data_IF_664900482065
#
_entry.id   IF_664900482065
#
_cell.length_a   1.000
_cell.length_b   1.000
_cell.length_c   1.000
_cell.angle_alpha   90.00
_cell.angle_beta   90.00
_cell.angle_gamma   90.00
#
_symmetry.space_group_name_H-M   'P 1'
#
loop_
_entity.id
_entity.type
_entity.pdbx_description
1 polymer ?
#
# COMPACT_ATOMS: atom_id res chain seq x y z
N UNK A 1 -24.27 0.10 15.34
CA UNK A 1 -22.53 -0.62 15.48
C UNK A 1 -22.23 -0.13 14.38
N UNK A 2 -20.71 0.55 14.82
CA UNK A 2 -20.03 0.49 13.53
C UNK A 2 -18.50 0.98 14.30
N UNK A 3 -17.35 0.64 13.24
CA UNK A 3 -16.16 1.44 13.60
C UNK A 3 -16.08 2.91 13.75
N UNK A 4 -15.11 3.12 14.46
CA UNK A 4 -14.75 4.98 14.70
C UNK A 4 -13.47 5.04 13.93
N UNK A 5 -13.89 5.57 12.52
CA UNK A 5 -12.72 5.80 11.47
C UNK A 5 -12.42 7.64 12.01
N UNK A 6 -11.59 7.90 11.86
CA UNK A 6 -10.54 9.06 12.05
C UNK A 6 -10.14 9.50 11.18
N UNK A 7 -9.78 10.81 10.63
CA UNK A 7 -8.64 11.10 9.10
C UNK A 7 -7.46 11.05 9.95
N UNK A 8 -6.55 10.55 8.65
CA UNK A 8 -5.10 10.43 8.96
C UNK A 8 -4.60 11.97 9.09
N UNK A 9 -3.94 12.75 10.11
CA UNK A 9 -3.26 13.77 9.74
C UNK A 9 -2.30 14.31 8.23
N UNK A 10 -2.31 15.38 8.13
CA UNK A 10 -1.90 15.42 6.83
C UNK A 10 -1.71 17.14 6.93
N UNK A 11 0.14 16.81 6.02
CA UNK A 11 0.85 18.35 6.22
C UNK A 11 1.33 18.38 4.53
N UNK A 12 1.60 19.49 3.69
CA UNK A 12 2.57 19.73 2.98
C UNK A 12 3.43 19.50 2.80
N UNK A 13 4.96 20.01 3.89
CA UNK A 13 5.94 19.27 4.39
C UNK A 13 6.13 19.54 5.77
N UNK A 14 7.27 18.49 6.08
CA UNK A 14 7.59 18.69 7.35
C UNK A 14 9.18 19.14 8.24
N UNK A 15 9.20 19.38 8.67
CA UNK A 15 10.83 19.14 9.37
C UNK A 15 11.35 18.13 9.77
N UNK A 16 12.69 17.42 10.52
CA UNK A 16 12.79 16.16 10.51
C UNK A 16 12.32 15.73 11.98
N UNK A 17 12.51 16.86 12.78
CA UNK A 17 12.39 17.17 14.26
C UNK A 17 10.77 17.19 14.55
N UNK A 18 9.64 18.07 13.43
CA UNK A 18 8.49 17.72 13.84
C UNK A 18 7.95 16.05 13.30
N UNK A 19 8.65 15.46 12.27
CA UNK A 19 8.24 14.29 12.29
C UNK A 19 8.56 13.30 13.29
N UNK A 20 10.11 13.47 13.79
CA UNK A 20 10.17 12.54 14.53
C UNK A 20 9.28 12.48 15.73
N UNK A 21 8.87 14.08 16.69
CA UNK A 21 8.37 14.04 17.92
C UNK A 21 6.68 13.80 18.09
N UNK A 22 6.43 14.10 16.70
CA UNK A 22 5.12 14.12 16.30
C UNK A 22 5.03 12.89 15.60
N UNK A 23 4.90 12.05 15.09
CA UNK A 23 4.43 11.02 14.26
C UNK A 23 5.34 9.94 14.45
N UNK A 24 6.53 10.00 14.52
CA UNK A 24 7.84 8.72 14.62
C UNK A 24 7.53 7.93 16.27
N UNK A 25 8.19 8.92 17.04
CA UNK A 25 8.18 8.49 18.24
C UNK A 25 6.55 7.98 19.09
N UNK A 26 5.30 8.73 18.44
CA UNK A 26 4.46 8.61 19.06
C UNK A 26 3.31 7.39 18.15
N UNK A 27 4.46 7.24 17.36
CA UNK A 27 4.05 6.48 16.27
C UNK A 27 2.42 6.57 15.69
N UNK A 28 2.30 7.69 14.86
CA UNK A 28 0.86 8.32 14.31
C UNK A 28 1.22 8.28 12.78
N UNK A 29 0.30 7.77 12.06
CA UNK A 29 0.28 7.79 10.76
C UNK A 29 0.59 9.13 10.65
N UNK A 30 0.74 9.94 8.79
CA UNK A 30 0.86 11.06 8.15
C UNK A 30 0.41 10.97 6.90
N UNK A 31 0.31 11.60 6.55
CA UNK A 31 0.33 12.30 5.22
C UNK A 31 0.93 13.31 4.90
N UNK A 32 2.12 13.66 4.05
CA UNK A 32 2.90 14.47 3.16
C UNK A 32 2.64 14.58 1.85
N UNK A 33 1.72 15.54 1.49
CA UNK A 33 1.05 16.23 -0.11
C UNK A 33 2.71 16.60 -0.91
N UNK A 34 3.34 17.01 -0.47
CA UNK A 34 4.53 17.74 -1.21
C UNK A 34 5.81 16.68 -1.57
N UNK A 35 5.81 15.46 -0.39
CA UNK A 35 6.85 14.74 -0.20
C UNK A 35 7.64 13.86 -1.60
N UNK A 36 6.65 14.37 -3.08
CA UNK A 36 7.54 13.97 -4.25
C UNK A 36 7.18 15.19 -5.08
N UNK A 37 7.48 15.75 -4.73
CA UNK A 37 7.50 17.57 -5.45
C UNK A 37 8.60 17.86 -6.37
N UNK A 38 10.00 16.79 -5.40
CA UNK A 38 11.15 16.81 -6.17
C UNK A 38 11.80 15.81 -6.98
N UNK A 39 10.67 15.07 -6.85
CA UNK A 39 10.57 13.53 -7.90
C UNK A 39 10.43 14.05 -9.45
N UNK A 40 11.16 13.39 -10.11
CA UNK A 40 10.85 13.37 -11.77
C UNK A 40 9.46 12.46 -11.80
N UNK A 41 9.69 11.17 -10.99
CA UNK A 41 8.48 10.43 -11.05
C UNK A 41 7.50 11.34 -11.14
N UNK A 42 7.05 12.27 -9.90
CA UNK A 42 5.48 12.71 -10.03
C UNK A 42 4.88 13.26 -11.36
N UNK A 43 6.07 13.54 -12.39
CA UNK A 43 5.69 13.99 -13.82
C UNK A 43 5.62 12.92 -15.05
N UNK A 44 6.95 11.90 -14.52
CA UNK A 44 7.35 11.47 -15.83
C UNK A 44 6.48 10.09 -15.72
N UNK A 45 6.43 9.39 -14.44
CA UNK A 45 5.55 7.57 -14.30
C UNK A 45 4.05 7.55 -14.82
N UNK A 46 3.77 7.88 -16.14
CA UNK A 46 2.91 7.63 -16.61
C UNK A 46 2.55 6.49 -17.01
N UNK A 47 1.45 5.62 -17.12
CA UNK A 47 1.18 4.55 -17.80
C UNK A 47 1.82 4.06 -19.24
N UNK A 48 2.06 4.84 -20.20
CA UNK A 48 3.07 4.71 -21.36
C UNK A 48 4.49 4.60 -21.14
N UNK A 49 4.60 5.71 -20.53
CA UNK A 49 6.04 5.49 -20.06
C UNK A 49 6.45 4.32 -19.35
N UNK A 50 5.83 3.81 -18.06
CA UNK A 50 6.38 2.41 -17.65
C UNK A 50 5.88 1.44 -18.92
N UNK A 51 4.57 1.60 -19.74
CA UNK A 51 4.84 0.28 -21.11
C UNK A 51 5.94 0.64 -21.72
N UNK A 52 6.44 1.27 -21.93
CA UNK A 52 7.85 1.65 -22.70
C UNK A 52 9.33 0.85 -21.40
N UNK A 53 8.97 1.16 -20.67
CA UNK A 53 10.49 0.95 -20.02
C UNK A 53 10.28 -0.28 -19.65
N UNK A 54 9.50 -1.21 -19.02
CA UNK A 54 8.97 -2.47 -18.63
C UNK A 54 8.29 -3.40 -19.70
N UNK A 55 7.15 -2.64 -20.52
CA UNK A 55 5.82 -3.45 -20.83
C UNK A 55 5.94 -4.85 -21.17
N UNK A 56 7.08 -5.40 -21.52
CA UNK A 56 7.51 -6.26 -22.30
C UNK A 56 7.65 -7.41 -21.61
N UNK A 57 8.18 -7.34 -19.88
CA UNK A 57 8.44 -8.32 -18.86
C UNK A 57 7.13 -8.80 -18.49
N UNK A 58 7.50 -10.27 -18.10
CA UNK A 58 6.34 -11.00 -17.47
C UNK A 58 6.02 -10.30 -16.14
N UNK A 59 4.98 -10.57 -15.84
CA UNK A 59 4.96 -10.21 -14.32
C UNK A 59 3.71 -10.96 -13.48
N UNK A 60 4.00 -11.81 -12.33
CA UNK A 60 3.14 -12.20 -11.86
C UNK A 60 1.55 -11.69 -11.53
N UNK A 61 0.94 -12.01 -11.69
CA UNK A 61 -1.05 -11.40 -11.14
C UNK A 61 -1.61 -12.58 -9.91
N UNK A 62 -1.90 -11.63 -9.24
CA UNK A 62 -2.67 -11.79 -7.48
C UNK A 62 -3.69 -11.62 -7.67
N UNK A 63 -5.12 -12.06 -6.72
CA UNK A 63 -5.95 -11.82 -7.06
C UNK A 63 -6.59 -12.38 -5.47
N UNK A 64 -8.07 -11.96 -4.92
CA UNK A 64 -8.63 -11.61 -4.14
C UNK A 64 -8.93 -13.70 -3.90
N UNK A 65 -8.74 -14.44 -4.43
CA UNK A 65 -8.72 -15.87 -3.81
C UNK A 65 -8.42 -15.84 -2.33
N UNK A 66 -8.81 -16.70 -1.20
CA UNK A 66 -8.18 -17.27 -0.26
C UNK A 66 -7.14 -17.86 -0.22
N UNK A 67 -6.17 -17.53 0.79
CA UNK A 67 -5.06 -18.35 0.93
C UNK A 67 -5.31 -19.99 0.91
N UNK A 68 -4.95 -21.17 -0.11
CA UNK A 68 -4.71 -22.05 0.06
C UNK A 68 -3.79 -22.64 0.64
N UNK A 69 -4.10 -23.24 1.57
CA UNK A 69 -2.79 -23.92 3.12
C UNK A 69 -1.86 -24.93 1.83
N UNK A 70 -2.24 -25.76 0.63
CA UNK A 70 -2.11 -26.55 0.19
C UNK A 70 -1.12 -26.19 -0.98
N UNK A 71 -1.05 -24.75 -1.39
CA UNK A 71 -0.10 -24.27 -2.39
C UNK A 71 0.89 -23.56 -1.78
N UNK A 72 2.01 -22.98 -2.73
CA UNK A 72 2.47 -21.70 -2.03
C UNK A 72 2.11 -21.16 -2.01
N UNK A 73 2.82 -20.00 -0.68
CA UNK A 73 2.57 -18.64 -0.25
C UNK A 73 2.88 -18.01 -1.17
N UNK A 74 1.48 -16.94 -1.65
CA UNK A 74 1.55 -15.89 -3.06
C UNK A 74 1.83 -16.99 -4.40
N UNK A 75 0.81 -18.28 -4.38
CA UNK A 75 1.27 -18.15 -5.59
C UNK A 75 0.30 -17.49 -6.99
N UNK A 76 0.72 -17.19 -7.79
CA UNK A 76 -0.06 -16.37 -8.53
C UNK A 76 -1.03 -16.75 -9.47
N UNK A 77 -2.36 -16.08 -9.75
CA UNK A 77 -3.28 -16.88 -10.12
C UNK A 77 -2.88 -16.55 -11.78
N UNK A 78 -2.18 -15.55 -12.55
CA UNK A 78 -2.31 -15.49 -13.90
C UNK A 78 -0.74 -14.65 -14.29
N UNK A 79 -0.15 -15.20 -15.27
CA UNK A 79 0.70 -14.26 -15.70
C UNK A 79 0.75 -13.83 -17.30
N UNK A 80 1.27 -11.93 -17.47
CA UNK A 80 0.87 -11.53 -18.67
C UNK A 80 2.63 -10.58 -18.47
N UNK A 81 2.51 -10.25 -19.79
CA UNK A 81 3.60 -8.94 -19.89
C UNK A 81 2.50 -7.64 -19.08
N UNK A 82 3.66 -7.15 -18.53
CA UNK A 82 2.86 -5.55 -17.72
C UNK A 82 2.41 -4.56 -18.66
N UNK A 83 2.53 -4.51 -19.98
CA UNK A 83 2.02 -3.61 -20.63
C UNK A 83 0.76 -3.86 -21.05
N UNK A 84 0.08 -5.59 -21.18
CA UNK A 84 -0.95 -6.20 -21.11
C UNK A 84 -1.63 -6.02 -19.89
N UNK A 85 -1.45 -5.92 -18.86
CA UNK A 85 -1.62 -5.67 -17.64
C UNK A 85 -2.19 -3.99 -17.42
N UNK A 86 -1.78 -3.25 -17.55
CA UNK A 86 -1.55 -1.70 -17.62
C UNK A 86 -2.92 -1.42 -18.79
N UNK A 87 -2.87 -2.09 -20.12
CA UNK A 87 -3.93 -1.92 -20.74
C UNK A 87 -5.18 -1.98 -20.45
N UNK A 88 -5.16 -3.86 -19.14
CA UNK A 88 -6.45 -4.27 -18.68
C UNK A 88 -6.64 -3.50 -17.57
N UNK A 89 -6.15 -2.67 -17.01
CA UNK A 89 -7.22 -1.79 -15.58
C UNK A 89 -7.18 -0.55 -16.31
N UNK A 90 -6.86 -0.50 -17.40
CA UNK A 90 -7.65 0.94 -18.18
C UNK A 90 -8.28 0.47 -18.67
N UNK A 91 -8.94 -0.69 -19.18
CA UNK A 91 -10.39 -0.62 -20.22
C UNK A 91 -11.25 -1.14 -19.22
N UNK A 92 -10.91 -2.19 -18.16
CA UNK A 92 -12.26 -2.92 -17.15
C UNK A 92 -11.68 -2.74 -15.65
N UNK A 93 -12.54 -2.74 -14.58
CA UNK A 93 -12.44 -3.66 -13.27
C UNK A 93 -11.48 -4.55 -13.42
N UNK A 94 -10.79 -5.30 -12.96
CA UNK A 94 -9.97 -6.34 -12.72
C UNK A 94 -9.60 -6.54 -10.97
N UNK A 95 -9.83 -7.78 -10.08
CA UNK A 95 -9.43 -8.27 -9.33
C UNK A 95 -7.57 -8.89 -9.25
N UNK A 96 -7.49 -8.57 -11.12
CA UNK A 96 -5.50 -9.45 -10.80
C UNK A 96 -5.18 -7.67 -10.03
N UNK A 97 -3.72 -8.22 -9.69
CA UNK A 97 -3.24 -6.98 -8.62
C UNK A 97 -1.58 -7.69 -9.32
N UNK A 98 -0.81 -6.55 -9.41
CA UNK A 98 0.22 -6.73 -9.61
C UNK A 98 1.40 -6.47 -7.46
N UNK A 99 1.62 -7.79 -6.75
CA UNK A 99 2.27 -7.79 -5.57
C UNK A 99 3.66 -7.56 -5.99
N UNK A 100 4.48 -6.65 -5.37
CA UNK A 100 6.11 -6.57 -5.00
C UNK A 100 6.63 -6.94 -5.98
N UNK A 101 6.52 -5.81 -7.34
CA UNK A 101 7.23 -5.84 -8.15
C UNK A 101 8.32 -4.82 -8.12
N UNK A 102 9.41 -5.16 -8.81
CA UNK A 102 10.43 -4.94 -8.65
C UNK A 102 11.18 -4.52 -10.07
N UNK A 103 10.79 -3.55 -10.41
CA UNK A 103 10.65 -3.18 -11.80
C UNK A 103 12.37 -2.32 -12.30
N UNK A 104 12.96 -2.03 -11.13
CA UNK A 104 14.80 -1.49 -11.08
C UNK A 104 15.78 -2.25 -11.80
N UNK A 105 14.87 -3.79 -11.76
CA UNK A 105 15.67 -5.26 -11.99
C UNK A 105 15.71 -4.87 -13.76
N UNK A 106 14.88 -4.62 -13.91
CA UNK A 106 15.10 -4.51 -15.43
C UNK A 106 15.06 -2.75 -16.11
N UNK A 107 15.16 -1.72 -14.76
CA UNK A 107 15.21 -0.39 -15.79
C UNK A 107 15.69 0.19 -14.37
N UNK A 108 16.74 0.52 -14.07
CA UNK A 108 17.70 0.85 -13.07
C UNK A 108 17.66 2.31 -13.33
N UNK A 109 17.47 2.69 -14.12
CA UNK A 109 17.56 4.20 -14.33
C UNK A 109 15.77 4.73 -13.58
N UNK A 110 15.15 3.92 -13.85
CA UNK A 110 13.74 4.41 -13.01
C UNK A 110 14.26 5.00 -11.42
N UNK A 111 15.52 4.76 -10.82
CA UNK A 111 15.79 5.25 -9.45
C UNK A 111 16.51 6.53 -9.64
N UNK A 112 16.47 7.12 -10.94
CA UNK A 112 17.17 8.70 -11.16
C UNK A 112 15.39 9.48 -10.85
N UNK A 113 14.48 8.85 -11.19
CA UNK A 113 12.93 9.40 -11.01
C UNK A 113 12.36 9.49 -9.30
N UNK A 114 13.24 8.95 -8.68
CA UNK A 114 13.24 8.41 -7.09
C UNK A 114 13.80 9.88 -5.84
N UNK A 115 13.19 9.87 -5.00
CA UNK A 115 14.03 10.54 -3.94
C UNK A 115 13.82 9.82 -2.69
N UNK A 116 14.27 9.28 -1.76
CA UNK A 116 13.93 7.84 -0.71
C UNK A 116 14.00 9.52 0.11
N UNK A 117 12.98 9.07 1.26
CA UNK A 117 12.43 10.17 2.39
C UNK A 117 13.51 10.60 3.54
N UNK A 118 14.82 9.84 2.88
CA UNK A 118 16.18 10.18 3.96
C UNK A 118 16.46 11.76 4.77
N UNK A 119 15.64 12.47 4.66
CA UNK A 119 16.13 13.92 5.48
C UNK A 119 14.78 13.30 6.45
N UNK A 120 13.70 12.89 6.64
CA UNK A 120 12.79 12.29 7.87
C UNK A 120 13.32 11.06 8.38
N UNK A 121 13.88 10.11 7.47
CA UNK A 121 14.16 8.84 8.00
C UNK A 121 14.92 7.51 7.35
N UNK A 122 16.21 8.06 7.06
CA UNK A 122 16.67 6.92 6.86
C UNK A 122 17.44 5.06 6.60
N UNK A 123 17.25 4.19 6.05
CA UNK A 123 18.13 3.10 6.42
C UNK A 123 18.44 2.17 5.36
N UNK A 124 18.97 0.85 5.52
CA UNK A 124 19.46 0.04 5.16
C UNK A 124 18.60 -0.47 3.56
N UNK A 125 16.64 -0.31 3.85
CA UNK A 125 15.82 -0.44 2.93
C UNK A 125 15.53 0.31 2.38
N UNK A 126 16.07 1.53 2.20
CA UNK A 126 15.69 2.64 1.49
C UNK A 126 16.31 2.35 0.13
N UNK A 127 16.64 1.38 -0.25
CA UNK A 127 17.55 1.14 -1.60
C UNK A 127 16.89 -0.41 -2.27
N UNK A 128 15.85 -0.82 -1.70
CA UNK A 128 14.63 -1.61 -2.11
C UNK A 128 13.10 -1.12 -2.34
N UNK A 129 13.23 0.01 -3.49
CA UNK A 129 11.45 0.40 -3.16
C UNK A 129 11.01 -0.79 -4.31
N UNK A 130 9.52 -1.27 -3.37
CA UNK A 130 8.96 -2.07 -4.25
C UNK A 130 7.40 -1.21 -4.87
N UNK A 131 7.39 -1.63 -6.08
CA UNK A 131 5.77 -1.30 -6.85
C UNK A 131 5.30 -1.99 -6.62
N UNK A 132 3.28 -1.74 -6.71
CA UNK A 132 2.22 -2.01 -6.62
C UNK A 132 1.26 -1.54 -7.36
N UNK A 133 0.86 -2.41 -8.26
CA UNK A 133 -0.74 -1.95 -9.32
C UNK A 133 -1.51 -2.56 -9.04
N UNK A 134 -2.86 -2.10 -8.74
CA UNK A 134 -3.58 -2.47 -9.26
C UNK A 134 -4.81 -1.68 -9.61
N UNK A 135 -5.97 -2.51 -10.62
CA UNK A 135 -7.03 -1.72 -11.08
C UNK A 135 -8.05 -1.26 -9.90
N UNK A 136 -9.15 -0.33 -10.92
CA UNK A 136 -9.83 0.27 -10.20
C UNK A 136 -11.30 -0.87 -9.04
N UNK A 137 -10.75 -0.64 -8.02
CA UNK A 137 -11.47 -1.93 -7.01
C UNK A 137 -11.12 -2.67 -6.43
N UNK A 138 -9.28 -2.60 -6.45
CA UNK A 138 -8.39 -4.13 -6.31
C UNK A 138 -8.57 -3.76 -4.69
N UNK A 139 -8.67 -4.28 -4.00
CA UNK A 139 -8.51 -4.69 -2.63
C UNK A 139 -7.11 -5.27 -1.93
N UNK A 140 -6.83 -4.63 -1.29
CA UNK A 140 -5.75 -5.31 -0.22
C UNK A 140 -6.42 -5.90 1.46
N UNK A 141 -6.59 -7.39 1.66
CA UNK A 141 -6.93 -7.88 2.27
C UNK A 141 -6.19 -6.87 3.81
N UNK A 142 -6.89 -7.01 4.99
CA UNK A 142 -6.17 -6.58 6.14
C UNK A 142 -4.69 -7.22 6.46
N UNK A 143 -3.98 -6.79 6.74
CA UNK A 143 -2.71 -7.16 7.43
C UNK A 143 -1.46 -6.21 7.77
N UNK A 144 -0.46 -6.76 8.43
CA UNK A 144 0.67 -5.67 8.86
C UNK A 144 1.44 -6.62 8.07
N UNK A 145 2.85 -5.62 8.02
CA UNK A 145 4.20 -6.37 7.24
C UNK A 145 5.12 -7.28 8.40
N UNK A 146 5.23 -8.11 7.88
CA UNK A 146 6.01 -9.51 8.46
C UNK A 146 7.77 -8.70 9.08
N UNK A 147 8.29 -8.02 8.34
CA UNK A 147 9.50 -7.48 9.18
C UNK A 147 9.02 -6.42 10.01
N UNK A 148 8.13 -5.99 10.07
CA UNK A 148 7.88 -4.54 10.85
C UNK A 148 8.32 -2.99 10.98
N UNK A 149 8.33 -2.73 9.43
CA UNK A 149 9.01 -2.03 9.25
C UNK A 149 8.23 -0.43 9.22
N UNK A 150 8.78 0.51 9.48
CA UNK A 150 8.39 1.95 9.45
C UNK A 150 7.94 1.89 7.60
N UNK A 151 6.82 2.08 6.95
CA UNK A 151 6.89 2.46 5.28
C UNK A 151 6.60 3.55 4.92
N UNK A 152 6.93 4.14 4.03
CA UNK A 152 6.44 5.46 3.23
C UNK A 152 5.88 4.64 1.99
N UNK A 153 4.83 4.98 2.65
CA UNK A 153 3.60 4.57 1.00
C UNK A 153 3.74 5.42 0.13
N UNK A 154 3.83 5.76 -1.22
CA UNK A 154 3.70 7.02 -2.58
C UNK A 154 3.36 6.08 -2.95
N UNK A 155 1.76 7.44 -3.54
CA UNK A 155 0.63 6.69 -4.45
C UNK A 155 0.98 7.49 -5.39
N UNK A 156 1.01 7.10 -6.76
CA UNK A 156 0.97 7.43 -7.81
C UNK A 156 -0.08 6.65 -8.67
N UNK A 157 -0.92 7.97 -9.15
CA UNK A 157 -2.21 7.55 -10.44
C UNK A 157 -3.29 6.98 -9.77
N UNK A 158 -4.69 7.60 -10.53
CA UNK A 158 -5.43 7.07 -9.50
C UNK A 158 -5.66 7.75 -7.96
N UNK A 159 -6.84 7.60 -7.07
CA UNK A 159 -6.81 7.39 -6.09
C UNK A 159 -6.62 5.74 -5.33
N UNK A 160 -6.29 6.04 -3.78
CA UNK A 160 -6.66 4.88 -3.37
C UNK A 160 -6.90 5.50 -1.91
N UNK A 161 -7.80 4.72 -0.99
CA UNK A 161 -8.52 4.71 -0.09
C UNK A 161 -7.42 3.52 1.17
N UNK A 162 -7.12 4.08 1.97
CA UNK A 162 -6.43 3.73 3.00
C UNK A 162 -7.12 3.30 4.43
N UNK A 163 -6.99 2.91 5.00
CA UNK A 163 -7.56 2.16 6.50
C UNK A 163 -6.73 1.80 7.04
N UNK A 164 -6.20 2.19 8.20
CA UNK A 164 -4.71 1.94 9.50
C UNK A 164 -5.53 1.76 10.09
N UNK A 165 -5.57 0.48 11.46
CA UNK A 165 -5.68 -0.04 12.78
C UNK A 165 -4.74 0.50 13.40
N UNK A 166 -4.32 0.54 14.43
CA UNK A 166 -3.58 0.00 15.57
C UNK A 166 -3.63 -1.35 15.97
N UNK A 167 -2.31 -2.03 16.15
CA UNK A 167 -1.45 -2.96 16.30
C UNK A 167 -2.72 -4.23 17.40
N UNK A 168 -3.18 -3.09 18.90
CA UNK A 168 -3.87 -3.34 19.94
C UNK A 168 -5.87 -3.54 19.11
N UNK A 169 -5.48 -3.94 17.81
CA UNK A 169 -6.98 -4.01 17.29
C UNK A 169 -6.91 -5.65 16.58
N UNK A 170 -6.19 -5.85 16.42
CA UNK A 170 -5.83 -7.58 15.75
C UNK A 170 -6.59 -8.23 16.58
N UNK A 171 -6.91 -8.53 17.57
CA UNK A 171 -7.96 -9.66 18.14
C UNK A 171 -9.04 -9.60 17.65
N UNK A 172 -9.53 -8.29 17.31
CA UNK A 172 -10.96 -7.56 17.16
C UNK A 172 -10.91 -7.19 15.69
N UNK A 173 -10.10 -7.48 15.04
CA UNK A 173 -10.16 -7.30 13.82
C UNK A 173 -9.77 -8.96 13.11
N UNK A 174 -10.43 -9.93 13.88
CA UNK A 174 -10.28 -11.41 13.72
C UNK A 174 -8.58 -12.00 12.73
N UNK A 175 -7.14 -11.53 13.06
CA UNK A 175 -6.60 -11.84 12.72
C UNK A 175 -5.70 -13.06 13.03
N UNK A 176 -5.42 -13.90 11.92
CA UNK A 176 -5.37 -15.30 12.40
C UNK A 176 -3.86 -15.87 13.09
N UNK A 177 -4.02 -15.97 14.11
CA UNK A 177 -3.15 -16.89 14.99
C UNK A 177 -1.94 -17.33 14.06
N UNK A 178 -0.60 -16.79 14.27
CA UNK A 178 0.65 -17.01 13.60
C UNK A 178 0.75 -16.61 12.31
N UNK A 179 -0.17 -15.64 11.63
CA UNK A 179 0.01 -15.38 10.34
C UNK A 179 -0.12 -13.44 11.02
N UNK A 180 0.54 -12.71 9.41
CA UNK A 180 0.06 -11.18 9.58
C UNK A 180 -0.88 -10.76 9.15
N UNK A 181 -2.21 -11.59 8.95
CA UNK A 181 -3.14 -10.92 8.40
C UNK A 181 -4.85 -11.34 8.76
N UNK A 182 -5.63 -10.49 8.74
CA UNK A 182 -7.04 -10.59 9.50
C UNK A 182 -7.74 -11.55 8.34
N UNK A 183 -9.15 -12.67 8.65
CA UNK A 183 -9.77 -13.46 8.10
C UNK A 183 -10.38 -12.35 7.09
N UNK A 184 -9.87 -12.76 5.90
CA UNK A 184 -10.75 -12.27 4.05
C UNK A 184 -12.46 -12.64 3.77
N UNK A 185 -13.00 -13.15 5.21
CA UNK A 185 -14.40 -13.37 5.36
C UNK A 185 -15.27 -12.02 5.48
N UNK A 186 -14.70 -10.61 5.41
CA UNK A 186 -15.70 -9.50 6.09
C UNK A 186 -15.19 -8.42 4.68
N UNK A 187 -15.71 -7.79 4.39
CA UNK A 187 -15.16 -6.54 3.89
C UNK A 187 -14.64 -4.93 4.65
N UNK A 188 -13.92 -5.15 5.29
CA UNK A 188 -13.71 -3.59 6.16
C UNK A 188 -14.61 -2.33 5.80
N UNK A 189 -15.10 -2.17 4.80
CA UNK A 189 -15.24 -1.15 4.55
C UNK A 189 -16.72 -0.71 4.81
N UNK A 190 -17.64 -2.26 4.46
CA UNK A 190 -18.85 -2.23 4.71
C UNK A 190 -18.91 -3.42 5.55
N UNK A 191 -18.84 -3.63 6.92
CA UNK A 191 -18.68 -4.63 7.56
C UNK A 191 -20.10 -5.42 8.09
N UNK A 192 -19.74 -7.13 7.94
CA UNK A 192 -21.50 -7.44 8.78
C UNK A 192 -21.29 -7.70 9.94
N UNK A 193 -21.75 -6.56 11.01
CA UNK A 193 -21.19 -6.61 12.75
C UNK A 193 -22.31 -7.46 13.08
N UNK A 194 -23.36 -8.17 12.47
CA UNK A 194 -23.91 -9.60 12.87
C UNK A 194 -22.62 -10.71 12.78
N UNK A 195 -22.03 -10.87 11.61
CA UNK A 195 -21.45 -12.17 11.68
C UNK A 195 -19.98 -11.59 12.65
N UNK A 196 -19.81 -10.43 12.74
CA UNK A 196 -18.07 -10.03 13.09
C UNK A 196 -18.24 -9.08 14.17
N UNK A 197 -19.23 -9.21 15.26
CA UNK A 197 -19.85 -8.41 15.92
C UNK A 197 -18.26 -7.96 17.12
N UNK A 198 -17.02 -7.94 16.72
CA UNK A 198 -16.09 -7.79 17.27
C UNK A 198 -15.48 -6.35 16.87
N UNK A 199 -15.99 -6.20 15.54
CA UNK A 199 -15.56 -5.24 14.66
C UNK A 199 -16.40 -3.52 15.27
N UNK A 200 -17.34 -3.93 16.01
CA UNK A 200 -17.92 -2.78 16.53
C UNK A 200 -17.62 -2.01 17.54
N UNK A 201 -17.13 -0.58 16.85
CA UNK A 201 -16.33 0.42 17.99
C UNK A 201 -15.00 0.69 17.97
N UNK A 202 -14.20 -0.37 17.06
CA UNK A 202 -12.86 -0.60 16.75
C UNK A 202 -12.53 1.21 16.08
N UNK A 203 -11.37 1.42 16.65
CA UNK A 203 -10.82 3.16 16.24
C UNK A 203 -10.12 2.77 15.42
N UNK A 204 -10.16 3.32 14.03
CA UNK A 204 -8.90 3.07 12.88
C UNK A 204 -9.16 4.60 12.24
N UNK A 205 -7.80 4.72 11.21
CA UNK A 205 -7.15 6.17 10.97
C UNK A 205 -7.60 5.71 9.37
N UNK A 206 -8.57 6.59 8.82
CA UNK A 206 -8.59 6.65 7.20
C UNK A 206 -8.06 8.14 6.63
N UNK A 207 -7.50 7.52 4.82
CA UNK A 207 -7.31 8.70 3.94
C UNK A 207 -7.69 8.16 2.55
N UNK A 208 -8.09 9.28 1.74
CA UNK A 208 -7.44 8.74 0.34
C UNK A 208 -6.61 9.26 -0.13
N UNK A 209 -5.52 8.77 -0.64
CA UNK A 209 -4.58 9.06 -1.43
C UNK A 209 -3.96 9.69 -2.51
N UNK A 210 -3.79 10.50 -2.66
CA UNK A 210 -3.94 11.29 -4.21
C UNK A 210 -2.76 10.90 -5.25
N UNK A 211 -2.58 11.50 -6.54
CA UNK A 211 -1.38 11.09 -6.84
C UNK A 211 -0.23 11.95 -6.53
N UNK A 212 1.16 11.56 -6.08
CA UNK A 212 2.29 12.33 -5.43
C UNK A 212 2.18 12.26 -3.83
N UNK A 213 1.08 11.63 -2.91
CA UNK A 213 0.93 12.19 -2.01
C UNK A 213 1.45 10.88 -0.94
N UNK A 214 2.71 10.61 -0.10
CA UNK A 214 3.56 10.06 0.94
C UNK A 214 2.86 9.75 2.13
N UNK A 215 2.20 8.86 2.34
CA UNK A 215 2.20 8.39 3.69
C UNK A 215 3.05 7.60 4.51
N UNK A 216 3.35 8.09 5.51
CA UNK A 216 3.99 7.53 6.80
C UNK A 216 2.86 6.50 7.30
N UNK A 217 3.49 5.04 7.59
CA UNK A 217 2.66 3.86 8.28
C UNK A 217 3.40 3.44 9.43
N UNK A 218 3.09 3.71 10.56
CA UNK A 218 4.32 3.50 11.90
C UNK A 218 3.90 1.99 11.70
N UNK A 219 5.59 1.49 12.08
CA UNK A 219 5.85 -0.02 12.56
C UNK A 219 4.08 -0.88 12.85
N UNK A 220 3.97 -1.87 12.74
CA UNK A 220 2.60 -2.66 12.98
C UNK A 220 1.53 -1.69 12.39
N UNK A 221 1.34 -0.77 12.12
CA UNK A 221 -0.15 -0.79 11.54
C UNK A 221 -0.96 -2.05 10.47
#
# INVERSE_FOLDING_TARGET
>A
MSMKLSPIDHVDDISKEDFINNYLIPRKPLIIRKATQSWPALQKWTFDYLKETVGDKIVPLYDSSKADPSKPINASAAEMKFGDYIDLIQKEPTDLRIFLFDPIKYAPALLDDYRSPTNLMGGFLDKYPNMFFGGAGSVTFLHYDIDLAHIFHTHFNGRKHVILFDQKWSDRLYCIPFATYALEDYDIENPDFKKFPALDGIEGREAILEHGDTLFMPTGY
#
